data_IF_095547382137
#
_entry.id   IF_095547382137
#
_cell.length_a   1.000
_cell.length_b   1.000
_cell.length_c   1.000
_cell.angle_alpha   90.00
_cell.angle_beta   90.00
_cell.angle_gamma   90.00
#
_symmetry.space_group_name_H-M   'P 1'
#
loop_
_entity.id
_entity.type
_entity.pdbx_description
1 polymer ?
#
# COMPACT_ATOMS: atom_id res chain seq x y z
N UNK A 1 17.43 -15.92 3.43
CA UNK A 1 17.87 -14.73 4.74
C UNK A 1 18.54 -16.20 6.15
N UNK A 2 19.71 -15.53 6.51
CA UNK A 2 20.41 -16.00 7.58
C UNK A 2 19.81 -15.06 8.89
N UNK A 3 18.88 -14.33 9.12
CA UNK A 3 18.56 -13.65 10.11
C UNK A 3 18.34 -11.77 9.52
N UNK A 4 17.82 -11.15 10.19
CA UNK A 4 18.23 -9.74 10.48
C UNK A 4 19.61 -9.23 10.70
N UNK A 5 20.01 -8.06 9.52
CA UNK A 5 21.54 -7.59 9.69
C UNK A 5 20.97 -6.18 9.74
N UNK A 6 21.36 -6.06 10.92
CA UNK A 6 21.17 -4.56 11.65
C UNK A 6 22.35 -3.83 11.23
N UNK A 7 23.12 -4.07 10.23
CA UNK A 7 24.02 -3.65 9.30
C UNK A 7 23.48 -2.98 7.85
N UNK A 8 23.00 -3.91 7.24
CA UNK A 8 22.92 -3.75 6.19
C UNK A 8 21.02 -3.06 6.24
N UNK A 9 20.11 -3.51 6.88
CA UNK A 9 19.07 -3.02 7.11
C UNK A 9 18.20 -2.11 7.85
N UNK A 10 17.05 -1.37 7.79
CA UNK A 10 16.44 -1.00 8.65
C UNK A 10 15.15 -1.41 8.35
N UNK A 11 14.47 -1.64 9.72
CA UNK A 11 12.71 -2.03 9.24
C UNK A 11 11.93 -0.42 9.36
N UNK A 12 11.23 -0.54 8.78
CA UNK A 12 10.13 0.95 8.45
C UNK A 12 9.23 0.17 9.77
N UNK A 13 8.95 1.62 10.20
CA UNK A 13 7.75 1.98 11.41
C UNK A 13 7.31 3.29 10.80
N UNK A 14 5.96 3.63 10.06
CA UNK A 14 5.74 4.93 9.92
C UNK A 14 4.47 4.71 9.14
N UNK A 15 3.57 5.92 8.79
CA UNK A 15 2.95 5.89 8.07
C UNK A 15 2.81 6.78 6.95
N UNK A 16 2.07 6.44 5.64
CA UNK A 16 2.23 7.44 4.62
C UNK A 16 1.73 7.86 4.20
N UNK A 17 0.29 7.60 4.77
CA UNK A 17 -1.07 8.35 4.47
C UNK A 17 -2.11 7.90 5.44
N UNK A 18 -3.19 8.94 5.64
CA UNK A 18 -3.90 8.64 7.12
C UNK A 18 -4.63 7.58 6.93
N UNK A 19 -5.41 7.20 6.19
CA UNK A 19 -6.31 6.24 5.40
C UNK A 19 -5.15 4.85 5.55
N UNK A 20 -4.22 4.76 6.31
CA UNK A 20 -4.07 2.99 6.33
C UNK A 20 -3.51 3.11 7.87
N UNK A 21 -3.02 1.74 8.14
CA UNK A 21 -2.51 1.83 9.33
C UNK A 21 -0.62 1.72 9.60
N UNK A 22 -0.33 1.95 8.04
CA UNK A 22 0.85 1.89 7.88
C UNK A 22 1.70 1.31 7.69
N UNK A 23 3.05 0.86 8.08
CA UNK A 23 4.09 -0.26 8.10
C UNK A 23 4.67 -0.14 9.39
N UNK A 24 4.43 -1.27 10.26
CA UNK A 24 5.08 -1.36 11.74
C UNK A 24 5.88 -2.72 11.30
N UNK A 25 7.35 -2.59 12.18
CA UNK A 25 8.27 -3.78 12.58
C UNK A 25 8.22 -4.68 12.76
N UNK A 26 6.66 -5.12 13.48
CA UNK A 26 6.50 -6.30 14.33
C UNK A 26 5.72 -7.38 12.73
N UNK A 27 5.23 -6.30 11.80
CA UNK A 27 5.06 -7.45 10.72
C UNK A 27 6.07 -8.32 10.20
N UNK A 28 7.19 -7.68 10.12
CA UNK A 28 8.26 -8.59 9.87
C UNK A 28 9.23 -9.73 10.59
N UNK A 29 8.96 -9.99 9.26
CA UNK A 29 9.72 -12.05 10.47
C UNK A 29 10.75 -12.76 9.70
N UNK A 30 11.80 -12.96 10.21
CA UNK A 30 12.76 -13.71 9.83
C UNK A 30 12.73 -14.91 9.91
N UNK A 31 12.50 -15.81 9.11
CA UNK A 31 12.19 -17.55 9.02
C UNK A 31 13.16 -18.03 8.83
N UNK A 32 14.06 -18.11 10.29
CA UNK A 32 15.38 -19.33 9.49
C UNK A 32 15.33 -20.62 9.09
N UNK A 33 14.28 -21.06 9.12
CA UNK A 33 13.92 -22.47 8.58
C UNK A 33 13.76 -22.48 7.16
N UNK A 34 13.37 -21.73 6.36
CA UNK A 34 13.48 -21.18 5.04
C UNK A 34 13.83 -20.33 4.39
N UNK A 35 14.80 -19.78 5.15
CA UNK A 35 15.83 -19.08 5.46
C UNK A 35 14.54 -17.62 4.57
N UNK A 36 13.51 -17.09 5.02
CA UNK A 36 12.95 -15.73 3.97
C UNK A 36 13.19 -14.47 5.10
N UNK A 37 12.32 -14.04 4.21
CA UNK A 37 11.69 -12.37 4.94
C UNK A 37 10.41 -12.85 4.94
N UNK A 38 9.60 -12.95 6.13
CA UNK A 38 8.37 -12.58 5.55
C UNK A 38 7.67 -11.36 6.07
N UNK A 39 6.70 -10.84 5.21
CA UNK A 39 6.02 -9.51 5.49
C UNK A 39 4.42 -9.48 5.75
N UNK A 40 4.12 -9.01 7.00
CA UNK A 40 2.83 -9.69 6.56
C UNK A 40 1.95 -8.29 6.74
N UNK A 41 0.78 -8.39 6.06
CA UNK A 41 0.15 -7.53 5.76
C UNK A 41 -1.59 -7.48 6.56
N UNK A 42 -2.04 -6.81 7.00
CA UNK A 42 -3.17 -7.50 7.78
C UNK A 42 -4.39 -6.39 7.11
N UNK A 43 -5.42 -7.19 6.83
CA UNK A 43 -6.55 -6.33 5.75
C UNK A 43 -7.63 -5.71 6.92
N UNK A 44 -8.63 -5.88 6.74
CA UNK A 44 -9.77 -4.96 7.03
C UNK A 44 -10.72 -6.06 8.08
N UNK A 45 -10.08 -7.67 7.73
CA UNK A 45 -10.67 -8.30 8.50
C UNK A 45 -9.81 -8.97 10.53
N UNK A 46 -8.57 -7.96 10.12
CA UNK A 46 -7.89 -8.55 11.36
C UNK A 46 -8.43 -8.23 12.68
N UNK A 47 -8.18 -8.52 13.13
CA UNK A 47 -9.11 -8.57 14.80
C UNK A 47 -7.53 -8.87 16.06
N UNK A 48 -6.12 -9.47 15.45
CA UNK A 48 -4.99 -9.75 16.61
C UNK A 48 -4.28 -8.34 17.58
N UNK A 49 -3.17 -8.10 17.60
CA UNK A 49 -3.25 -7.55 18.96
C UNK A 49 -1.83 -6.33 18.16
N UNK A 50 -1.54 -6.98 17.06
CA UNK A 50 -0.43 -6.00 15.98
C UNK A 50 -1.11 -4.91 15.65
N UNK A 51 -1.03 -3.48 16.46
CA UNK A 51 -1.80 -2.51 15.84
C UNK A 51 -0.93 -1.69 14.75
N UNK A 52 -1.19 -0.57 14.35
CA UNK A 52 -0.02 0.00 13.25
C UNK A 52 -0.43 1.13 13.68
N UNK A 53 0.48 2.52 13.27
CA UNK A 53 0.96 3.45 13.44
C UNK A 53 0.58 4.53 12.94
N UNK A 54 -0.08 5.93 13.07
CA UNK A 54 -0.35 7.37 12.82
C UNK A 54 0.78 8.06 12.38
N UNK A 55 1.00 8.94 11.71
CA UNK A 55 1.99 10.13 11.99
C UNK A 55 1.23 11.47 11.97
N UNK A 56 1.61 12.26 13.17
CA UNK A 56 1.47 13.58 13.39
C UNK A 56 2.66 14.69 13.58
N UNK A 57 2.68 15.35 12.40
CA UNK A 57 3.80 16.12 12.58
C UNK A 57 5.32 15.34 11.80
N UNK A 58 6.12 15.30 13.26
CA UNK A 58 7.52 14.08 13.23
C UNK A 58 7.89 13.25 14.22
N UNK A 59 6.55 12.66 14.43
CA UNK A 59 5.68 11.48 15.48
C UNK A 59 5.12 10.87 15.07
N UNK A 60 5.68 9.69 15.57
CA UNK A 60 4.73 8.70 14.88
C UNK A 60 3.85 7.73 16.52
N UNK A 61 3.19 7.48 16.29
CA UNK A 61 2.35 6.57 17.47
C UNK A 61 1.46 5.33 16.95
N UNK A 62 1.53 4.77 18.05
CA UNK A 62 0.55 3.64 17.83
C UNK A 62 -0.75 4.11 17.71
N UNK A 63 -1.42 3.20 16.44
CA UNK A 63 -2.83 3.15 16.14
C UNK A 63 -3.76 2.21 17.50
N UNK A 64 -5.46 2.71 17.07
CA UNK A 64 -5.54 2.21 18.38
C UNK A 64 -6.60 0.71 17.17
N UNK A 65 -5.54 0.47 16.27
CA UNK A 65 -6.32 -0.56 14.90
C UNK A 65 -5.30 -1.14 14.48
N UNK A 66 -5.24 -2.32 14.22
CA UNK A 66 -3.98 -3.15 13.72
C UNK A 66 -4.59 -3.39 11.92
N UNK A 67 -5.60 -3.11 11.68
CA UNK A 67 -6.35 -3.19 9.93
C UNK A 67 -5.36 -2.16 9.08
N UNK A 68 -5.31 -2.62 7.90
CA UNK A 68 -4.25 -1.72 6.83
C UNK A 68 -3.05 -1.67 7.09
N UNK A 69 -2.28 -2.36 7.86
CA UNK A 69 -0.97 -2.57 8.23
C UNK A 69 -0.22 -3.43 7.81
N UNK A 70 0.88 -3.15 7.27
CA UNK A 70 2.02 -3.78 6.51
C UNK A 70 3.32 -3.92 7.25
N UNK A 71 4.45 -4.25 6.41
CA UNK A 71 5.42 -4.09 6.65
C UNK A 71 6.43 -3.61 5.54
N UNK A 72 7.46 -3.03 5.71
CA UNK A 72 8.75 -2.49 5.29
C UNK A 72 10.05 -3.12 5.88
N UNK A 73 11.05 -3.33 5.11
CA UNK A 73 12.45 -2.85 5.01
C UNK A 73 12.98 -1.65 3.48
N UNK A 74 13.97 -1.57 4.30
CA UNK A 74 15.15 -0.63 3.56
C UNK A 74 16.47 -0.89 3.68
N UNK A 75 17.52 -0.76 2.74
CA UNK A 75 18.82 -0.46 2.51
C UNK A 75 19.10 0.50 4.25
N UNK A 76 20.19 0.42 4.66
CA UNK A 76 20.78 1.04 5.29
C UNK A 76 21.90 1.95 4.27
N UNK A 77 22.46 1.48 3.45
CA UNK A 77 23.42 2.27 2.55
C UNK A 77 22.46 2.24 1.46
N UNK A 78 23.14 3.68 0.47
CA UNK A 78 22.21 4.29 -0.30
C UNK A 78 23.16 3.71 -2.10
N UNK A 79 22.26 3.60 -2.58
CA UNK A 79 22.57 2.68 -4.00
C UNK A 79 22.13 3.42 -5.10
N UNK A 80 22.90 3.47 -6.12
CA UNK A 80 22.75 4.23 -8.05
C UNK A 80 22.66 3.45 -8.88
N UNK A 81 23.55 4.14 -9.91
CA UNK A 81 22.93 2.73 -10.95
C UNK A 81 23.92 1.52 -11.12
N UNK A 82 22.98 0.27 -10.98
CA UNK A 82 23.10 -1.06 -11.18
C UNK A 82 21.89 -2.07 -11.28
N UNK A 83 22.15 -3.21 -11.71
CA UNK A 83 21.08 -4.45 -11.01
C UNK A 83 20.66 -4.58 -10.19
N UNK A 84 19.12 -4.70 -9.90
CA UNK A 84 18.65 -4.57 -8.49
C UNK A 84 17.86 -5.84 -8.74
N UNK A 85 17.78 -6.98 -8.33
CA UNK A 85 17.30 -8.20 -8.18
C UNK A 85 16.59 -9.00 -6.71
N UNK A 86 15.07 -8.80 -7.02
CA UNK A 86 14.61 -9.59 -5.79
C UNK A 86 13.87 -10.40 -6.57
N UNK A 87 14.07 -11.90 -5.45
CA UNK A 87 13.49 -13.08 -5.90
C UNK A 87 12.34 -13.21 -4.77
N UNK A 88 11.12 -12.69 -4.85
CA UNK A 88 9.87 -12.71 -3.85
C UNK A 88 8.50 -13.16 -4.59
N UNK A 89 7.56 -13.73 -3.51
CA UNK A 89 6.71 -13.83 -3.85
C UNK A 89 5.65 -12.66 -2.94
N UNK A 90 4.50 -12.64 -3.97
CA UNK A 90 3.55 -10.74 -3.46
C UNK A 90 2.47 -11.49 -2.54
N UNK A 91 2.06 -10.93 -2.06
CA UNK A 91 1.04 -10.76 -1.29
C UNK A 91 -0.47 -11.44 -2.12
N UNK A 92 -1.26 -12.08 -2.12
CA UNK A 92 -1.68 -12.66 -3.22
C UNK A 92 -3.30 -11.81 -3.05
N UNK A 93 -3.73 -11.59 -2.31
CA UNK A 93 -5.09 -10.36 -1.94
C UNK A 93 -4.77 -9.00 -2.56
N UNK A 94 -5.63 -8.66 -2.97
CA UNK A 94 -5.91 -7.29 -3.44
C UNK A 94 -6.19 -6.56 -2.22
N UNK A 95 -5.91 -5.15 -2.42
CA UNK A 95 -5.95 -4.32 -1.67
C UNK A 95 -4.21 -3.84 -0.03
N UNK A 96 -3.50 -4.76 -0.95
CA UNK A 96 -2.17 -4.73 -0.24
C UNK A 96 -1.27 -4.52 -1.49
N UNK A 97 -0.36 -3.47 -1.34
CA UNK A 97 0.76 -3.67 -2.05
C UNK A 97 1.94 -4.68 -1.88
N UNK A 98 2.27 -5.39 -2.94
CA UNK A 98 3.58 -5.77 -2.70
C UNK A 98 4.91 -4.71 -3.37
N UNK A 99 5.32 -4.35 -3.04
CA UNK A 99 6.66 -3.27 -3.61
C UNK A 99 7.45 -3.35 -3.15
N UNK A 100 8.86 -3.06 -4.65
CA UNK A 100 10.47 -2.83 -4.46
C UNK A 100 10.77 -1.88 -5.03
N UNK A 101 11.12 -0.59 -4.07
CA UNK A 101 11.59 0.69 -4.88
C UNK A 101 12.64 0.92 -4.24
N UNK A 102 13.17 1.91 -5.00
CA UNK A 102 14.66 3.16 -4.61
C UNK A 102 13.97 4.04 -4.07
N UNK A 103 14.22 4.58 -3.41
CA UNK A 103 13.89 5.97 -2.66
C UNK A 103 14.81 7.12 -1.89
N UNK A 104 15.35 8.83 -2.76
CA UNK A 104 15.77 9.27 -2.08
C UNK A 104 14.57 10.66 -1.85
N UNK A 105 14.85 11.33 -0.74
CA UNK A 105 14.06 12.10 -0.66
C UNK A 105 14.22 13.73 0.02
N UNK A 106 14.45 14.49 -0.56
CA UNK A 106 14.58 16.43 0.18
C UNK A 106 13.88 17.42 0.12
N UNK A 107 13.41 17.89 1.00
CA UNK A 107 12.56 19.33 0.91
C UNK A 107 13.59 20.02 -0.24
N UNK A 108 12.11 20.63 -0.77
CA UNK A 108 12.09 21.91 -1.92
C UNK A 108 11.35 22.40 -2.74
N UNK A 109 11.83 23.31 -3.39
CA UNK A 109 10.17 23.55 -4.06
C UNK A 109 11.02 23.60 -5.65
N UNK A 110 10.53 22.85 -6.54
CA UNK A 110 9.69 21.51 -6.07
C UNK A 110 10.04 20.70 -5.05
N UNK A 111 10.02 19.97 -4.50
CA UNK A 111 10.25 18.86 -3.87
C UNK A 111 11.16 17.49 -5.02
N UNK A 112 11.97 17.00 -3.81
CA UNK A 112 13.26 16.44 -4.46
C UNK A 112 13.04 15.00 -4.40
N UNK A 113 12.25 13.64 -4.88
CA UNK A 113 12.14 12.89 -5.42
C UNK A 113 12.67 11.87 -6.27
N UNK A 114 13.71 11.00 -5.55
CA UNK A 114 13.89 10.51 -6.79
C UNK A 114 14.13 8.38 -6.60
N UNK A 115 12.80 8.31 -7.59
CA UNK A 115 12.39 6.79 -7.03
C UNK A 115 12.13 5.75 -8.09
N UNK A 116 12.45 4.80 -8.09
CA UNK A 116 11.79 3.58 -9.37
C UNK A 116 11.17 2.37 -8.44
N UNK A 117 10.42 2.09 -9.10
CA UNK A 117 9.53 1.14 -8.33
C UNK A 117 8.63 -0.39 -9.85
N UNK A 118 8.75 -1.44 -8.73
CA UNK A 118 7.69 -2.34 -9.00
C UNK A 118 6.74 -2.26 -7.97
N UNK A 119 5.26 -2.45 -8.27
CA UNK A 119 4.24 -2.83 -7.60
C UNK A 119 3.14 -3.91 -8.33
N UNK A 120 2.68 -4.39 -7.51
CA UNK A 120 1.90 -4.97 -7.79
C UNK A 120 0.74 -5.29 -6.50
N UNK A 121 -0.34 -5.55 -6.32
CA UNK A 121 -1.17 -5.55 -8.14
C UNK A 121 -1.27 -4.27 -8.93
N UNK A 122 -1.07 -4.49 -10.39
CA UNK A 122 -1.36 -3.16 -11.05
C UNK A 122 -2.54 -2.84 -12.05
N UNK A 123 -2.52 -2.40 -13.12
CA UNK A 123 -3.80 -2.27 -13.95
C UNK A 123 -3.13 -1.96 -15.21
N UNK A 124 -4.08 -1.60 -16.38
CA UNK A 124 -4.03 -1.52 -17.25
C UNK A 124 -3.87 0.61 -17.81
N UNK A 125 -4.21 0.89 -16.82
CA UNK A 125 -4.36 2.42 -17.19
C UNK A 125 -4.38 3.06 -16.01
N UNK A 126 -4.76 4.34 -16.22
CA UNK A 126 -4.75 5.54 -15.15
C UNK A 126 -6.08 4.88 -13.83
N UNK A 127 -7.02 4.94 -14.53
CA UNK A 127 -8.81 4.63 -13.75
C UNK A 127 -7.81 3.65 -12.49
N UNK A 128 -8.42 3.64 -11.19
CA UNK A 128 -8.33 2.27 -10.40
C UNK A 128 -9.30 1.39 -10.60
N UNK A 129 -9.40 0.76 -11.76
CA UNK A 129 -10.37 -0.50 -12.50
C UNK A 129 -9.54 -1.42 -12.94
N UNK A 130 -9.89 -2.47 -12.90
CA UNK A 130 -9.36 -3.52 -13.46
C UNK A 130 -8.15 -4.30 -13.13
N UNK A 131 -7.85 -3.90 -11.87
CA UNK A 131 -6.62 -4.21 -10.61
C UNK A 131 -6.82 -5.76 -10.45
N UNK A 132 -5.42 -5.95 -11.09
CA UNK A 132 -4.82 -7.56 -11.32
C UNK A 132 -3.23 -7.80 -10.86
N UNK A 133 -3.12 -8.95 -10.46
CA UNK A 133 -1.66 -9.64 -10.23
C UNK A 133 -1.20 -9.60 -12.17
N UNK A 134 -1.87 -9.87 -12.99
CA UNK A 134 -1.45 -10.03 -14.40
C UNK A 134 -0.50 -8.80 -14.93
N UNK A 135 -0.65 -7.18 -14.01
CA UNK A 135 -0.46 -6.41 -14.78
C UNK A 135 0.92 -5.73 -13.04
N UNK A 136 1.60 -5.18 -13.44
CA UNK A 136 2.49 -4.18 -12.45
C UNK A 136 2.82 -2.92 -13.40
N UNK A 137 2.91 -2.32 -12.03
CA UNK A 137 3.20 -0.53 -11.83
C UNK A 137 5.13 -0.56 -11.90
N UNK A 138 5.24 0.03 -12.83
CA UNK A 138 6.96 -0.30 -13.06
C UNK A 138 7.10 1.90 -13.62
N UNK A 139 7.43 2.40 -12.36
CA UNK A 139 7.17 3.70 -12.23
C UNK A 139 8.69 4.23 -11.94
N UNK A 140 8.91 5.83 -12.41
CA UNK A 140 9.79 6.10 -12.55
C UNK A 140 9.78 8.01 -11.61
N UNK A 141 10.52 8.09 -10.65
CA UNK A 141 10.43 9.55 -10.43
C UNK A 141 11.49 10.25 -10.00
N UNK A 142 11.71 12.06 -10.57
CA UNK A 142 12.61 12.94 -10.38
C UNK A 142 11.85 14.03 -9.31
N UNK A 143 10.42 13.99 -9.09
CA UNK A 143 9.96 14.62 -7.77
C UNK A 143 8.59 14.05 -7.93
N UNK A 144 7.47 15.03 -6.94
CA UNK A 144 6.19 14.60 -6.69
C UNK A 144 4.63 15.21 -7.82
N UNK A 145 5.49 16.23 -8.02
CA UNK A 145 4.69 16.88 -9.05
C UNK A 145 3.99 16.21 -10.36
N UNK A 146 3.14 15.50 -11.44
CA UNK A 146 2.36 14.51 -11.97
C UNK A 146 3.30 15.43 -13.35
N UNK A 147 4.50 16.07 -13.73
CA UNK A 147 5.27 16.18 -14.89
C UNK A 147 6.57 15.63 -14.63
N UNK A 148 6.68 15.43 -13.10
CA UNK A 148 8.23 14.91 -13.01
C UNK A 148 7.97 12.78 -11.76
N UNK A 149 6.81 12.65 -12.73
CA UNK A 149 6.30 10.73 -12.68
C UNK A 149 5.76 10.27 -13.89
N UNK A 150 6.81 9.04 -14.03
CA UNK A 150 6.19 8.35 -15.22
C UNK A 150 5.82 6.73 -14.48
N UNK A 151 4.17 6.17 -14.76
CA UNK A 151 3.72 5.11 -14.28
C UNK A 151 3.49 4.07 -15.55
N UNK A 152 3.90 3.36 -15.55
CA UNK A 152 3.70 2.42 -16.74
C UNK A 152 2.97 1.15 -16.18
N UNK A 153 2.02 0.93 -17.05
CA UNK A 153 0.57 0.05 -16.79
C UNK A 153 1.31 -1.28 -17.75
N UNK A 154 2.09 -2.34 -17.02
CA UNK A 154 2.96 -3.49 -17.89
C UNK A 154 1.85 -4.17 -17.15
N UNK A 155 1.44 -4.78 -18.46
CA UNK A 155 0.99 -6.41 -18.78
C UNK A 155 1.74 -7.00 -18.38
N UNK A 156 2.00 -8.42 -17.61
CA UNK A 156 2.45 -9.23 -17.81
C UNK A 156 1.76 -10.91 -18.06
N UNK A 157 3.01 -11.79 -18.71
CA UNK A 157 2.70 -12.91 -19.15
C UNK A 157 1.61 -14.12 -18.49
N UNK A 158 1.16 -14.01 -17.04
CA UNK A 158 0.63 -14.69 -16.05
C UNK A 158 0.13 -13.13 -14.80
N UNK A 159 -0.70 -14.16 -14.22
CA UNK A 159 -0.73 -13.69 -12.93
C UNK A 159 0.18 -13.87 -11.78
N UNK A 160 0.43 -12.83 -10.98
CA UNK A 160 1.62 -13.16 -10.42
C UNK A 160 1.76 -13.51 -8.52
N UNK A 161 0.20 -13.85 -8.71
CA UNK A 161 -0.04 -14.39 -7.22
C UNK A 161 -0.66 -15.83 -7.19
N UNK A 162 0.49 -16.25 -8.04
CA UNK A 162 -0.15 -17.71 -8.13
C UNK A 162 0.85 -18.89 -6.94
N UNK A 163 1.50 -18.31 -6.14
CA UNK A 163 1.94 -18.80 -4.61
C UNK A 163 3.20 -18.76 -4.98
N UNK A 164 3.83 -18.57 -6.06
CA UNK A 164 5.01 -18.60 -6.16
C UNK A 164 5.85 -18.24 -6.20
N UNK A 165 7.22 -18.04 -6.17
CA UNK A 165 8.56 -17.06 -6.36
C UNK A 165 9.34 -16.81 -7.85
N UNK A 166 9.17 -15.43 -7.77
CA UNK A 166 9.33 -14.85 -8.97
C UNK A 166 10.56 -14.04 -8.95
N UNK A 167 11.29 -13.85 -9.70
CA UNK A 167 12.56 -12.63 -10.01
C UNK A 167 12.38 -11.41 -10.61
N UNK A 168 12.22 -10.22 -9.78
CA UNK A 168 12.13 -9.09 -10.43
C UNK A 168 13.42 -8.73 -10.28
N UNK A 169 13.84 -8.01 -11.45
CA UNK A 169 14.88 -7.20 -11.09
C UNK A 169 14.24 -5.95 -12.27
N UNK A 170 15.41 -4.67 -12.36
CA UNK A 170 15.15 -3.32 -13.00
C UNK A 170 16.58 -3.39 -12.90
N UNK A 171 17.48 -2.83 -14.38
CA UNK A 171 18.54 -2.69 -14.82
C UNK A 171 18.61 -0.97 -14.73
N UNK A 172 19.53 -0.08 -13.67
CA UNK A 172 19.06 1.38 -13.43
C UNK A 172 20.28 1.89 -14.39
N UNK A 173 20.20 2.98 -15.43
CA UNK A 173 21.28 3.51 -16.18
C UNK A 173 21.16 4.74 -16.24
N UNK A 174 22.42 5.17 -15.42
CA UNK A 174 21.87 7.05 -15.24
C UNK A 174 22.63 7.96 -16.25
N UNK A 175 23.88 7.17 -16.91
CA UNK A 175 24.61 8.13 -18.21
C UNK A 175 23.25 9.07 -18.82
N UNK A 176 23.25 10.19 -18.90
CA UNK A 176 22.67 11.09 -19.27
C UNK A 176 22.41 11.03 -21.28
N UNK A 177 23.38 10.28 -21.69
CA UNK A 177 23.32 10.13 -23.14
C UNK A 177 22.02 8.88 -23.60
N UNK A 178 21.89 8.18 -22.32
CA UNK A 178 21.14 6.91 -22.49
C UNK A 178 20.41 6.41 -21.04
N UNK A 179 19.91 7.87 -20.52
CA UNK A 179 19.17 7.60 -19.20
C UNK A 179 17.91 6.58 -19.52
N UNK A 180 18.14 5.58 -18.73
CA UNK A 180 16.69 4.61 -18.98
C UNK A 180 16.87 3.37 -17.70
N UNK A 181 15.68 2.66 -17.30
CA UNK A 181 15.30 1.99 -16.12
C UNK A 181 14.30 0.68 -17.21
N UNK A 182 15.31 -0.49 -17.37
CA UNK A 182 14.60 -1.75 -17.77
C UNK A 182 14.28 -2.98 -16.85
N UNK A 183 13.44 -2.80 -16.83
CA UNK A 183 12.18 -4.07 -15.84
C UNK A 183 12.48 -5.04 -16.48
N UNK A 184 12.82 -6.31 -15.56
CA UNK A 184 12.32 -7.82 -15.93
C UNK A 184 12.04 -8.41 -14.57
N UNK A 185 11.16 -9.65 -15.66
CA UNK A 185 10.35 -10.30 -14.81
C UNK A 185 10.81 -11.70 -15.42
N UNK A 186 11.28 -12.72 -14.23
CA UNK A 186 11.59 -13.75 -14.28
C UNK A 186 13.04 -13.90 -15.57
N UNK A 187 13.43 -13.16 -15.42
CA UNK A 187 14.46 -13.00 -16.70
C UNK A 187 14.28 -12.31 -17.73
N UNK A 188 12.95 -11.71 -18.37
CA UNK A 188 12.38 -11.42 -19.31
C UNK A 188 12.15 -10.07 -19.38
N UNK A 189 12.48 -9.25 -20.56
CA UNK A 189 12.33 -7.56 -20.50
C UNK A 189 10.67 -7.62 -20.46
N UNK A 190 9.95 -6.73 -19.87
CA UNK A 190 8.40 -6.31 -20.19
C UNK A 190 8.39 -5.33 -20.31
N UNK A 191 9.10 -4.13 -19.51
CA UNK A 191 9.31 -2.51 -19.51
C UNK A 191 10.60 -1.48 -19.77
N UNK A 192 10.78 -0.64 -20.28
CA UNK A 192 11.62 0.75 -20.33
C UNK A 192 10.60 1.87 -19.96
N UNK A 193 11.30 2.30 -19.09
CA UNK A 193 11.11 3.74 -18.48
C UNK A 193 12.42 4.50 -19.16
N UNK A 194 11.90 5.90 -19.96
CA UNK A 194 13.33 7.09 -20.40
C UNK A 194 13.17 8.05 -20.53
N UNK A 195 11.58 8.08 -19.08
CA UNK A 195 10.93 9.84 -18.95
C UNK A 195 11.59 9.66 -17.10
N UNK A 196 11.87 10.76 -16.84
CA UNK A 196 11.91 11.00 -14.90
C UNK A 196 12.57 9.72 -14.52
N UNK A 197 13.81 9.37 -15.15
CA UNK A 197 14.63 8.31 -14.80
C UNK A 197 15.47 9.33 -13.78
N UNK A 198 15.75 8.66 -12.57
CA UNK A 198 16.51 8.81 -11.49
C UNK A 198 17.67 8.97 -11.65
N UNK A 199 18.20 9.76 -11.00
CA UNK A 199 19.84 9.81 -11.22
C UNK A 199 20.66 10.31 -9.89
N UNK A 200 20.04 10.19 -8.75
CA UNK A 200 20.79 10.25 -7.26
C UNK A 200 20.22 8.89 -6.74
N UNK A 201 21.54 8.52 -6.16
CA UNK A 201 21.35 7.48 -5.48
C UNK A 201 20.25 7.21 -3.99
N UNK A 202 19.46 6.38 -3.79
CA UNK A 202 18.56 6.05 -3.19
C UNK A 202 19.07 4.61 -2.00
N UNK A 203 18.00 4.92 -0.86
CA UNK A 203 17.85 3.39 -0.47
C UNK A 203 16.82 2.37 -1.30
N UNK A 204 17.31 1.41 -1.04
CA UNK A 204 16.35 -0.25 -2.03
C UNK A 204 15.48 -0.17 -0.61
N UNK A 205 13.87 -0.08 -0.94
CA UNK A 205 13.18 -0.28 -0.10
C UNK A 205 12.43 -1.79 -0.73
N UNK A 206 11.49 -2.85 -0.38
CA UNK A 206 11.06 -3.65 -0.12
C UNK A 206 10.14 -3.55 0.90
N UNK A 207 8.78 -3.89 0.42
CA UNK A 207 6.98 -3.94 1.66
C UNK A 207 6.27 -4.20 1.18
N UNK A 208 5.32 -4.67 2.05
CA UNK A 208 3.71 -4.86 1.67
C UNK A 208 3.36 -3.70 2.66
N UNK A 209 2.43 -3.36 1.75
CA UNK A 209 1.70 -1.80 1.87
C UNK A 209 0.78 -1.74 1.56
N UNK A 210 0.16 -0.62 2.32
CA UNK A 210 -1.98 -0.64 2.25
C UNK A 210 -1.87 1.27 1.54
N UNK A 211 -1.88 1.04 0.31
CA UNK A 211 -2.30 2.01 -0.88
C UNK A 211 -3.77 2.87 -1.02
N UNK A 212 -3.94 3.98 -0.77
CA UNK A 212 -4.98 4.76 -1.22
C UNK A 212 -5.93 4.21 -1.98
N UNK A 213 -6.92 3.30 -1.74
CA UNK A 213 -7.53 2.70 -2.71
C UNK A 213 -7.07 2.09 -4.38
N UNK A 214 -5.67 2.23 -4.52
CA UNK A 214 -5.35 2.14 -5.91
C UNK A 214 -4.81 0.28 -6.23
N UNK A 215 -4.57 -0.06 -4.84
CA UNK A 215 -4.53 -1.58 -5.05
C UNK A 215 -5.82 -2.43 -4.84
N UNK A 216 -7.01 -2.09 -4.62
CA UNK A 216 -8.08 -2.31 -4.31
C UNK A 216 -8.33 -2.73 -3.01
N UNK A 217 -9.50 -4.11 -2.51
CA UNK A 217 -10.16 -3.63 -1.33
C UNK A 217 -9.27 -4.78 -0.52
N UNK A 218 -8.92 -4.34 0.65
CA UNK A 218 -8.27 -5.82 1.67
C UNK A 218 -9.43 -6.50 2.29
N UNK A 219 -10.67 -6.97 2.04
CA UNK A 219 -11.27 -7.82 2.55
C UNK A 219 -10.16 -8.82 3.03
N UNK A 220 -9.60 -9.14 3.26
CA UNK A 220 -8.80 -10.43 4.60
C UNK A 220 -8.25 -10.22 6.15
N UNK A 221 -8.28 -11.20 6.21
CA UNK A 221 -7.15 -10.92 7.59
C UNK A 221 -6.09 -10.47 7.52
N UNK A 222 -5.10 -11.46 6.87
CA UNK A 222 -3.41 -11.59 6.95
C UNK A 222 -3.17 -12.08 5.14
N UNK A 223 -2.72 -11.43 4.67
CA UNK A 223 -1.56 -12.02 3.70
C UNK A 223 -0.29 -11.45 4.38
N UNK A 224 0.59 -12.26 2.66
CA UNK A 224 2.14 -12.64 3.19
C UNK A 224 3.19 -12.23 1.89
N UNK A 225 4.00 -11.51 2.01
CA UNK A 225 4.69 -11.07 0.91
C UNK A 225 5.89 -12.00 1.54
N UNK A 226 6.50 -13.05 0.41
CA UNK A 226 7.67 -13.44 1.08
C UNK A 226 9.25 -13.26 0.15
N UNK A 227 10.21 -12.75 0.90
CA UNK A 227 11.39 -12.52 -0.08
C UNK A 227 12.73 -13.50 0.58
N UNK A 228 13.00 -14.23 -0.63
CA UNK A 228 14.31 -15.08 -0.68
C UNK A 228 15.45 -14.57 -0.43
N UNK A 229 15.55 -13.52 -1.60
CA UNK A 229 17.12 -13.13 -1.11
C UNK A 229 16.85 -11.37 -2.09
N UNK A 230 17.61 -10.97 -2.20
CA UNK A 230 18.03 -9.12 -2.68
C UNK A 230 19.47 -9.57 -3.32
N UNK A 231 19.83 -9.36 -4.33
CA UNK A 231 20.67 -8.55 -4.60
C UNK A 231 21.19 -7.65 -5.47
N UNK A 232 22.10 -6.49 -5.32
CA UNK A 232 22.52 -5.40 -6.18
C UNK A 232 23.53 -5.63 -6.50
N UNK A 233 24.23 -5.31 -7.91
CA UNK A 233 25.40 -5.51 -9.18
C UNK A 233 25.80 -3.99 -9.80
N UNK A 234 26.13 -3.51 -9.03
CA UNK A 234 26.89 -1.94 -9.87
C UNK A 234 27.12 -1.98 -10.95
N UNK A 235 26.57 -1.31 -12.01
CA UNK A 235 27.42 -0.99 -13.25
C UNK A 235 28.70 0.29 -12.93
N UNK A 236 29.72 -0.52 -13.44
CA UNK A 236 31.25 0.42 -12.96
C UNK A 236 31.20 1.70 -14.12
N UNK A 237 30.75 1.75 -15.12
CA UNK A 237 30.70 2.76 -16.07
C UNK A 237 29.19 3.69 -16.31
N UNK A 238 28.86 4.07 -14.63
CA UNK A 238 27.76 4.79 -14.54
C UNK A 238 27.82 5.52 -13.62
N UNK A 239 27.50 7.19 -13.67
CA UNK A 239 27.66 8.34 -12.70
C UNK A 239 26.44 8.65 -12.15
N UNK A 240 26.40 8.89 -10.71
CA UNK A 240 24.92 9.26 -10.15
C UNK A 240 25.40 10.05 -8.82
N UNK A 241 24.81 10.88 -8.74
CA UNK A 241 25.20 11.76 -7.45
C UNK A 241 24.65 11.03 -5.93
N UNK A 242 25.02 11.54 -4.86
CA UNK A 242 24.72 11.38 -3.63
C UNK A 242 24.43 12.47 -2.40
N UNK A 243 23.47 13.51 -2.86
CA UNK A 243 23.14 14.13 -2.01
C UNK A 243 22.63 14.00 -0.51
N UNK A 244 22.84 14.97 0.22
CA UNK A 244 22.22 14.79 1.81
C UNK A 244 20.38 14.22 1.72
N UNK A 245 20.07 13.37 2.36
CA UNK A 245 17.98 13.54 2.61
C UNK A 245 17.90 14.47 4.02
N UNK A 246 16.73 15.28 3.92
CA UNK A 246 16.01 16.15 4.33
C UNK A 246 16.00 15.26 5.93
N UNK A 247 15.72 14.01 5.95
CA UNK A 247 15.05 13.21 7.19
C UNK A 247 15.78 12.00 7.27
N UNK A 248 16.81 11.50 7.11
CA UNK A 248 17.05 9.96 6.63
C UNK A 248 16.81 9.25 8.02
N UNK A 249 16.99 10.01 8.91
CA UNK A 249 16.78 8.58 10.51
C UNK A 249 14.96 8.45 10.90
N UNK A 250 14.07 9.63 9.88
CA UNK A 250 12.87 8.84 10.79
C UNK A 250 11.80 8.45 10.05
N UNK A 251 11.16 7.61 10.51
CA UNK A 251 10.04 6.15 10.59
C UNK A 251 10.89 4.76 11.07
N UNK A 252 11.99 4.60 11.51
CA UNK A 252 12.33 3.80 11.55
C UNK A 252 11.84 2.47 12.86
N UNK A 253 12.17 1.43 13.03
CA UNK A 253 12.05 0.65 14.28
C UNK A 253 12.21 1.42 15.55
N UNK A 254 11.79 1.51 16.45
CA UNK A 254 12.76 2.13 17.90
C UNK A 254 13.52 1.32 18.47
N UNK A 255 13.93 0.51 18.05
CA UNK A 255 15.52 -0.37 18.46
C UNK A 255 16.42 0.16 17.37
N UNK A 256 16.47 0.56 16.19
CA UNK A 256 17.05 1.04 15.53
C UNK A 256 18.11 2.26 16.22
N UNK A 257 19.34 1.75 15.83
CA UNK A 257 20.60 2.69 15.99
C UNK A 257 20.83 2.99 14.73
N UNK A 258 21.21 4.79 14.65
CA UNK A 258 21.95 5.25 14.11
C UNK A 258 23.51 5.30 14.81
N UNK A 259 24.97 5.24 13.86
CA UNK A 259 25.89 5.79 14.75
C UNK A 259 25.94 7.35 15.36
N UNK A 260 26.23 8.05 16.37
CA UNK A 260 25.88 9.09 16.46
C UNK A 260 27.06 9.94 15.71
N UNK A 261 26.99 11.23 15.06
CA UNK A 261 27.71 12.34 14.67
C UNK A 261 29.36 12.26 15.25
N UNK A 262 30.71 11.94 15.12
CA UNK A 262 31.87 12.37 15.72
C UNK A 262 31.46 13.74 15.60
N UNK A 263 31.81 14.62 17.32
CA UNK A 263 31.78 16.05 17.38
C UNK A 263 33.20 16.65 16.62
N UNK A 264 32.55 17.96 15.92
CA UNK A 264 32.91 19.30 16.11
C UNK A 264 32.61 20.19 15.31
N UNK A 265 32.83 21.40 15.92
CA UNK A 265 31.83 22.27 16.37
C UNK A 265 31.66 23.63 15.02
N UNK A 266 30.21 23.86 15.42
CA UNK A 266 30.07 24.79 14.90
C UNK A 266 29.02 25.40 13.77
N UNK A 267 27.49 25.83 13.72
CA UNK A 267 26.73 26.24 13.17
C UNK A 267 26.06 25.58 11.86
N UNK A 268 24.84 25.56 12.16
CA UNK A 268 23.56 25.31 11.43
C UNK A 268 23.82 23.94 10.36
N UNK A 269 22.54 22.96 10.42
CA UNK A 269 22.14 21.80 9.98
C UNK A 269 23.21 20.42 10.29
N UNK A 270 23.01 19.61 10.97
CA UNK A 270 23.73 18.42 10.94
C UNK A 270 22.50 17.44 10.64
N UNK A 271 23.08 17.51 9.41
CA UNK A 271 22.60 15.91 8.39
C UNK A 271 24.00 14.86 8.16
N UNK A 272 24.06 14.05 9.05
CA UNK A 272 24.92 12.80 9.17
C UNK A 272 25.19 12.42 7.29
N UNK A 273 26.80 12.35 7.11
CA UNK A 273 26.97 11.63 5.73
C UNK A 273 25.79 10.76 4.94
N UNK A 274 25.54 10.60 4.19
CA UNK A 274 25.00 9.54 3.46
C UNK A 274 25.95 8.72 3.04
N UNK A 275 26.01 7.12 3.89
CA UNK A 275 26.91 6.50 3.09
C UNK A 275 26.45 5.57 1.69
N UNK A 276 27.37 6.44 0.62
CA UNK A 276 26.86 5.91 -0.77
C UNK A 276 27.95 5.05 -0.82
N UNK A 277 28.05 3.85 -1.43
CA UNK A 277 28.89 2.52 -1.93
C UNK A 277 29.37 3.95 -3.50
N UNK A 278 30.40 4.01 -3.28
CA UNK A 278 30.96 4.25 -5.17
C UNK A 278 31.39 2.80 -5.71
N UNK A 279 31.28 2.63 -6.96
CA UNK A 279 31.66 1.47 -7.23
C UNK A 279 33.13 1.16 -6.76
N UNK A 280 33.50 0.05 -6.29
CA UNK A 280 34.41 -0.24 -5.56
C UNK A 280 35.08 -1.35 -6.91
N UNK A 281 36.03 -1.01 -6.95
CA UNK A 281 36.69 -1.89 -7.89
C UNK A 281 37.25 -2.78 -7.57
N UNK A 282 36.41 -4.37 -7.72
CA UNK A 282 36.98 -5.50 -7.02
C UNK A 282 37.85 -5.99 -7.58
N UNK A 283 39.05 -6.66 -6.59
CA UNK A 283 40.37 -7.16 -7.46
C UNK A 283 39.62 -7.94 -8.31
N UNK A 284 40.56 -8.43 -9.45
CA UNK A 284 40.30 -9.53 -10.56
C UNK A 284 40.20 -10.75 -10.19
N UNK A 285 39.86 -11.52 -9.41
CA UNK A 285 39.66 -12.81 -9.45
C UNK A 285 39.26 -13.24 -10.63
N UNK A 286 40.34 -14.15 -11.46
CA UNK A 286 39.55 -15.40 -12.31
C UNK A 286 39.01 -16.06 -12.12
N UNK A 287 38.05 -15.95 -13.42
CA UNK A 287 36.55 -17.12 -13.45
C UNK A 287 36.85 -18.47 -13.47
N UNK A 288 36.83 -19.27 -11.94
CA UNK A 288 36.57 -20.62 -12.18
C UNK A 288 35.52 -21.46 -12.79
N UNK A 289 35.94 -22.44 -13.18
CA UNK A 289 35.55 -23.01 -14.72
C UNK A 289 33.80 -23.45 -14.54
N UNK A 290 32.69 -22.91 -15.14
CA UNK A 290 31.48 -23.50 -15.17
C UNK A 290 31.25 -24.95 -15.26
N UNK A 291 30.43 -25.43 -13.91
CA UNK A 291 30.05 -26.17 -13.92
C UNK A 291 28.67 -26.94 -15.06
N UNK A 292 28.74 -27.55 -15.90
CA UNK A 292 27.90 -27.65 -16.90
C UNK A 292 26.83 -28.88 -15.93
N UNK A 293 25.22 -28.46 -15.88
CA UNK A 293 24.46 -29.42 -15.52
C UNK A 293 24.07 -30.40 -16.23
N UNK A 294 23.55 -31.54 -16.25
CA UNK A 294 23.12 -32.11 -17.35
C UNK A 294 21.49 -31.81 -17.50
N UNK A 295 21.17 -32.37 -18.69
CA UNK A 295 19.42 -31.65 -19.30
C UNK A 295 18.28 -32.95 -18.22
N UNK A 296 17.76 -31.84 -17.90
CA UNK A 296 16.36 -32.93 -17.35
C UNK A 296 15.52 -33.28 -18.47
N UNK A 297 14.86 -34.59 -18.59
CA UNK A 297 14.21 -34.70 -19.45
C UNK A 297 12.62 -34.34 -18.85
N UNK A 298 11.77 -34.70 -20.01
CA UNK A 298 10.59 -32.86 -19.15
C UNK A 298 9.47 -34.44 -18.73
N UNK A 299 8.97 -34.42 -17.69
CA UNK A 299 7.29 -35.00 -17.65
C UNK A 299 6.56 -34.68 -18.76
N UNK A 300 5.63 -35.91 -18.23
CA UNK A 300 4.15 -35.87 -19.13
C UNK A 300 3.22 -34.76 -19.02
N UNK A 301 2.80 -34.37 -19.77
CA UNK A 301 1.73 -33.07 -19.51
C UNK A 301 0.45 -34.08 -19.52
N UNK A 302 -0.72 -33.76 -18.60
CA UNK A 302 -1.71 -34.03 -18.75
C UNK A 302 -2.58 -33.16 -19.49
N UNK A 303 -3.75 -33.86 -20.08
CA UNK A 303 -4.43 -32.12 -20.75
C UNK A 303 -5.11 -31.49 -20.01
N UNK A 304 -5.37 -30.00 -20.56
CA UNK A 304 -6.46 -29.39 -19.23
C UNK A 304 -7.70 -29.79 -19.00
N UNK A 305 -7.90 -30.10 -17.78
CA UNK A 305 -9.75 -30.11 -17.49
C UNK A 305 -9.96 -28.53 -18.11
N UNK A 306 -11.26 -28.44 -18.29
CA UNK A 306 -11.55 -27.36 -18.81
C UNK A 306 -12.61 -26.43 -17.41
N UNK A 307 -12.54 -25.57 -17.20
CA UNK A 307 -12.68 -24.32 -16.02
C UNK A 307 -14.10 -24.79 -15.96
N UNK A 308 -14.93 -24.62 -14.80
CA UNK A 308 -16.28 -24.84 -14.49
C UNK A 308 -16.90 -23.85 -15.18
N UNK A 309 -17.74 -24.05 -16.19
CA UNK A 309 -19.24 -22.95 -16.88
C UNK A 309 -19.90 -22.80 -15.36
N UNK A 310 -19.99 -21.47 -14.55
CA UNK A 310 -21.08 -21.26 -13.79
C UNK A 310 -22.20 -20.61 -14.70
N UNK A 311 -23.34 -21.17 -14.17
CA UNK A 311 -24.32 -20.41 -14.99
C UNK A 311 -25.05 -19.32 -14.10
N UNK A 312 -25.56 -18.11 -14.69
CA UNK A 312 -25.69 -17.12 -14.36
C UNK A 312 -27.53 -17.42 -13.14
N UNK A 313 -26.55 -17.33 -11.96
CA UNK A 313 -28.22 -17.11 -11.14
C UNK A 313 -28.52 -16.05 -10.79
N UNK A 314 -29.35 -15.38 -11.31
CA UNK A 314 -30.52 -14.92 -11.34
C UNK A 314 -30.15 -13.60 -10.12
N UNK A 315 -30.65 -12.20 -9.97
CA UNK A 315 -30.68 -11.09 -9.03
C UNK A 315 -31.86 -11.89 -7.95
N UNK A 316 -31.15 -12.04 -6.65
CA UNK A 316 -31.48 -12.50 -5.41
C UNK A 316 -32.88 -11.20 -4.93
N UNK A 317 -33.80 -11.36 -4.31
CA UNK A 317 -34.49 -9.97 -2.95
C UNK A 317 -33.91 -9.44 -2.51
N UNK A 318 -32.72 -9.78 -2.03
CA UNK A 318 -31.46 -9.44 -0.90
C UNK A 318 -30.65 -8.26 -1.87
N UNK A 319 -30.32 -8.80 -2.85
CA UNK A 319 -29.75 -7.68 -3.98
C UNK A 319 -30.66 -6.72 -4.54
N UNK A 320 -31.71 -6.79 -4.97
CA UNK A 320 -32.94 -5.62 -5.10
C UNK A 320 -32.88 -4.74 -3.97
N UNK A 321 -33.14 -5.23 -2.30
CA UNK A 321 -32.94 -4.15 -1.14
C UNK A 321 -32.02 -3.57 -1.11
N UNK A 322 -30.71 -4.53 -1.30
CA UNK A 322 -29.49 -3.60 -1.75
C UNK A 322 -29.34 -2.47 -2.69
N UNK A 323 -30.20 -3.12 -4.00
CA UNK A 323 -30.18 -1.81 -5.22
C UNK A 323 -30.60 -0.66 -4.31
N UNK A 324 -32.52 -0.77 -3.95
CA UNK A 324 -32.92 0.23 -3.73
C UNK A 324 -32.18 1.08 -2.61
N UNK A 325 -31.31 0.45 -1.36
CA UNK A 325 -31.08 1.05 -0.76
C UNK A 325 -29.42 2.00 -0.93
N UNK A 326 -28.78 1.67 -1.59
CA UNK A 326 -27.33 1.88 -2.15
C UNK A 326 -27.12 1.84 -3.50
N UNK A 327 -27.84 1.91 -4.56
CA UNK A 327 -28.13 1.70 -5.77
C UNK A 327 -26.52 0.48 -6.66
N UNK A 328 -26.93 0.88 -7.76
CA UNK A 328 -26.09 -0.64 -8.33
C UNK A 328 -24.69 -0.50 -7.93
N UNK A 329 -23.56 0.37 -7.75
CA UNK A 329 -22.41 0.12 -7.57
C UNK A 329 -21.64 -0.99 -6.98
N UNK A 330 -21.95 -1.01 -5.27
CA UNK A 330 -21.95 -2.35 -4.80
C UNK A 330 -22.46 -3.55 -5.26
N UNK A 331 -23.23 -3.65 -6.09
CA UNK A 331 -23.16 -4.57 -6.39
C UNK A 331 -22.62 -5.92 -7.17
N UNK A 332 -22.87 -6.87 -7.93
CA UNK A 332 -22.69 -7.45 -8.59
C UNK A 332 -22.22 -7.18 -10.15
N UNK A 333 -21.33 -7.00 -10.83
CA UNK A 333 -21.35 -6.74 -12.58
C UNK A 333 -22.92 -6.78 -12.91
N UNK A 334 -22.97 -7.90 -13.14
CA UNK A 334 -24.19 -8.38 -13.91
C UNK A 334 -25.54 -8.29 -12.99
N UNK A 335 -25.48 -7.52 -11.96
CA UNK A 335 -27.27 -7.21 -11.59
C UNK A 335 -27.65 -6.18 -12.59
N UNK A 336 -27.46 -5.39 -13.06
CA UNK A 336 -28.25 -4.68 -14.71
C UNK A 336 -28.61 -5.35 -15.32
N UNK A 337 -27.83 -6.14 -15.63
CA UNK A 337 -27.87 -6.97 -17.28
C UNK A 337 -28.85 -7.76 -16.91
N UNK A 338 -28.78 -8.50 -15.79
CA UNK A 338 -29.77 -9.88 -15.41
C UNK A 338 -31.11 -8.66 -14.96
N UNK A 339 -31.10 -8.05 -14.80
CA UNK A 339 -32.35 -7.21 -14.36
C UNK A 339 -33.16 -6.66 -15.68
N UNK A 340 -32.40 -6.24 -16.79
CA UNK A 340 -32.72 -5.73 -18.03
C UNK A 340 -31.61 -6.20 -18.68
N UNK A 341 -32.13 -6.88 -19.65
CA UNK A 341 -31.04 -7.11 -20.79
C UNK A 341 -30.34 -5.47 -21.80
N UNK A 342 -28.88 -5.53 -21.82
CA UNK A 342 -28.79 -4.49 -22.16
C UNK A 342 -28.06 -3.03 -21.08
N UNK A 343 -28.74 -3.44 -19.82
CA UNK A 343 -28.75 -2.47 -18.62
C UNK A 343 -27.52 -2.71 -18.10
N UNK A 344 -26.33 -1.86 -17.73
CA UNK A 344 -25.23 -1.54 -16.90
C UNK A 344 -25.53 -0.30 -16.07
N UNK A 345 -24.65 -0.44 -14.52
CA UNK A 345 -24.71 0.79 -13.60
C UNK A 345 -23.82 1.58 -14.25
N UNK A 346 -24.84 2.95 -13.96
CA UNK A 346 -24.25 4.16 -14.08
C UNK A 346 -23.56 5.04 -13.18
N UNK A 347 -22.40 4.72 -12.65
CA UNK A 347 -22.06 5.47 -11.61
C UNK A 347 -21.78 6.84 -11.72
N UNK A 348 -21.83 7.23 -13.24
CA UNK A 348 -21.36 8.74 -13.30
C UNK A 348 -22.89 9.62 -13.21
N UNK A 349 -24.47 9.20 -12.92
CA UNK A 349 -25.15 9.46 -12.70
C UNK A 349 -25.89 8.93 -11.09
N UNK A 350 -26.40 9.99 -10.56
CA UNK A 350 -26.48 9.63 -8.84
C UNK A 350 -27.74 10.11 -8.85
N UNK A 351 -28.59 10.49 -7.62
CA UNK A 351 -29.34 11.05 -6.99
C UNK A 351 -29.63 12.18 -6.66
N UNK A 352 -28.77 12.43 -7.04
CA UNK A 352 -28.35 14.28 -6.28
C UNK A 352 -27.18 13.62 -4.57
N UNK A 353 -26.92 15.08 -4.27
CA UNK A 353 -25.94 15.50 -3.23
C UNK A 353 -25.78 14.56 -2.02
N UNK A 354 -27.00 14.01 -1.64
CA UNK A 354 -27.48 13.46 -0.65
C UNK A 354 -26.80 12.20 -0.42
N UNK A 355 -26.92 11.11 -1.18
CA UNK A 355 -26.94 9.73 -0.76
C UNK A 355 -25.95 9.66 -2.08
N UNK A 356 -26.29 10.20 -3.45
CA UNK A 356 -24.98 9.97 -4.13
C UNK A 356 -25.08 8.54 -5.01
N UNK A 357 -25.81 7.82 -4.90
CA UNK A 357 -25.88 6.49 -5.35
C UNK A 357 -26.41 6.51 -7.06
N UNK A 358 -25.99 5.26 -7.34
CA UNK A 358 -25.34 4.96 -8.26
C UNK A 358 -26.87 4.19 -9.03
N UNK A 359 -27.36 4.12 -10.71
CA UNK A 359 -28.60 3.48 -10.98
C UNK A 359 -28.40 2.90 -12.21
N UNK A 360 -28.69 1.87 -12.24
CA UNK A 360 -28.91 0.90 -13.22
C UNK A 360 -29.20 1.52 -14.87
N UNK A 361 -28.73 1.36 -15.84
CA UNK A 361 -29.48 2.16 -17.24
C UNK A 361 -30.84 1.66 -17.43
N UNK A 362 -31.73 2.23 -18.26
CA UNK A 362 -32.81 2.43 -18.22
C UNK A 362 -33.48 2.34 -17.21
N UNK A 363 -33.38 2.51 -15.59
CA UNK A 363 -33.93 2.93 -14.42
C UNK A 363 -33.99 4.11 -14.13
N UNK A 364 -35.10 4.91 -13.30
CA UNK A 364 -35.72 5.88 -13.02
C UNK A 364 -35.56 5.87 -11.21
N UNK A 365 -34.62 6.99 -10.82
CA UNK A 365 -34.03 7.36 -9.41
C UNK A 365 -35.35 6.93 -8.46
N UNK A 366 -36.91 7.03 -8.90
CA UNK A 366 -37.63 6.24 -7.96
C UNK A 366 -38.16 4.47 -7.11
N UNK A 367 -37.02 4.18 -8.59
CA UNK A 367 -36.98 3.02 -7.29
C UNK A 367 -36.19 2.29 -6.86
N UNK A 368 -35.18 3.73 -5.96
CA UNK A 368 -34.39 4.21 -4.90
C UNK A 368 -35.23 4.43 -3.68
N UNK A 369 -35.04 3.62 -2.76
CA UNK A 369 -35.68 4.12 -1.31
C UNK A 369 -35.46 5.64 -1.25
N UNK A 370 -36.37 6.66 -0.52
CA UNK A 370 -35.86 8.13 -0.24
C UNK A 370 -34.37 8.10 0.57
N UNK A 371 -33.96 9.74 0.05
CA UNK A 371 -32.63 9.26 0.84
C UNK A 371 -33.08 10.03 2.21
N UNK A 372 -32.88 9.10 3.39
CA UNK A 372 -33.14 9.78 4.70
C UNK A 372 -32.18 10.66 4.87
N UNK A 373 -32.69 11.81 5.57
CA UNK A 373 -31.92 12.90 6.26
C UNK A 373 -31.36 12.26 7.09
N UNK A 374 -30.06 12.50 7.48
CA UNK A 374 -29.11 12.19 8.80
C UNK A 374 -29.74 12.99 9.83
N UNK A 375 -31.13 12.15 10.87
CA UNK A 375 -31.51 12.08 11.92
C UNK A 375 -31.93 11.24 12.70
N UNK A 376 -32.05 10.04 12.27
CA UNK A 376 -32.54 8.75 12.89
C UNK A 376 -31.55 7.64 13.33
N UNK A 377 -30.42 8.23 13.04
CA UNK A 377 -29.35 6.58 14.13
C UNK A 377 -28.61 7.69 15.21
N UNK A 378 -28.25 8.98 14.76
CA UNK A 378 -27.42 9.59 16.03
C UNK A 378 -27.74 9.20 17.41
N UNK A 379 -29.27 9.35 17.49
CA UNK A 379 -29.86 8.87 18.68
C UNK A 379 -29.96 7.90 19.31
N UNK A 380 -29.58 6.66 18.47
CA UNK A 380 -29.63 5.31 19.14
C UNK A 380 -28.04 5.36 19.36
N UNK A 381 -27.16 5.42 18.05
CA UNK A 381 -25.83 5.88 18.44
C UNK A 381 -25.35 6.74 20.25
N UNK A 382 -25.85 7.58 20.30
CA UNK A 382 -25.64 8.00 21.31
C UNK A 382 -26.34 7.16 22.39
N UNK A 383 -27.74 6.73 22.43
CA UNK A 383 -27.88 5.80 23.53
C UNK A 383 -27.21 4.62 24.06
N UNK A 384 -26.64 4.10 22.72
CA UNK A 384 -26.17 2.78 23.45
C UNK A 384 -24.29 2.70 22.70
N UNK A 385 -23.38 3.99 22.40
CA UNK A 385 -22.37 4.28 22.68
C UNK A 385 -22.00 5.47 22.97
N UNK A 386 -22.87 6.50 23.24
CA UNK A 386 -22.51 8.11 23.73
C UNK A 386 -21.92 8.83 22.63
N UNK A 387 -21.79 10.12 22.75
CA UNK A 387 -21.69 11.10 21.60
C UNK A 387 -20.57 10.86 21.15
N UNK A 388 -19.16 10.27 21.72
CA UNK A 388 -17.99 10.34 21.26
C UNK A 388 -18.03 9.59 19.74
N UNK A 389 -18.85 8.92 19.05
CA UNK A 389 -19.22 7.97 17.93
C UNK A 389 -19.68 8.63 17.32
N UNK A 390 -20.34 9.98 17.86
CA UNK A 390 -21.33 10.81 16.30
C UNK A 390 -20.09 11.16 15.58
N UNK A 391 -20.55 11.43 14.37
CA UNK A 391 -19.89 12.33 13.55
C UNK A 391 -19.76 14.01 13.18
N UNK A 392 -21.42 14.22 13.90
CA UNK A 392 -21.58 15.26 14.29
C UNK A 392 -21.89 16.09 15.73
N UNK A 393 -20.87 15.14 16.53
CA UNK A 393 -21.15 15.18 17.99
C UNK A 393 -21.71 16.71 18.94
N UNK A 394 -20.87 17.41 18.72
CA UNK A 394 -21.21 18.94 19.24
C UNK A 394 -22.83 19.40 18.85
N UNK A 395 -22.80 19.35 17.44
CA UNK A 395 -24.04 19.69 16.95
C UNK A 395 -25.20 18.46 17.42
N UNK A 396 -25.32 17.56 17.61
CA UNK A 396 -26.21 16.84 18.13
C UNK A 396 -26.37 17.02 19.56
N UNK A 397 -25.56 16.92 20.60
CA UNK A 397 -25.50 17.48 21.38
C UNK A 397 -26.32 18.48 22.06
N UNK A 398 -26.38 19.77 21.15
CA UNK A 398 -26.48 21.04 21.17
C UNK A 398 -27.84 20.65 20.73
N UNK A 399 -28.81 19.95 20.02
CA UNK A 399 -29.68 19.16 19.53
C UNK A 399 -30.99 18.78 20.64
N UNK A 400 -29.65 17.53 21.27
CA UNK A 400 -30.66 16.66 22.32
C UNK A 400 -30.68 17.78 23.29
N UNK A 401 -29.82 18.41 23.98
CA UNK A 401 -29.71 18.89 25.05
C UNK A 401 -30.24 20.87 25.48
N UNK A 402 -29.34 21.29 24.39
CA UNK A 402 -30.07 22.78 24.07
C UNK A 402 -28.68 23.85 23.80
N UNK A 403 -29.00 25.30 24.10
CA UNK A 403 -27.80 25.76 23.27
C UNK A 403 -26.81 25.89 24.59
N UNK A 404 -25.47 25.59 23.86
CA UNK A 404 -24.43 25.48 24.79
C UNK A 404 -23.78 24.34 25.67
N UNK A 405 -24.77 23.44 24.87
CA UNK A 405 -24.56 21.55 25.28
C UNK A 405 -23.40 21.47 24.06
N UNK A 406 -22.38 20.36 24.23
CA UNK A 406 -21.37 19.78 23.39
C UNK A 406 -20.81 18.71 24.17
N UNK A 407 -20.42 17.51 23.29
CA UNK A 407 -19.66 16.43 23.26
C UNK A 407 -18.76 16.19 24.57
N UNK A 408 -18.98 15.81 25.69
CA UNK A 408 -17.78 15.34 26.85
C UNK A 408 -16.95 14.27 26.78
N UNK A 409 -16.37 14.27 26.11
CA UNK A 409 -15.11 13.05 25.97
C UNK A 409 -14.58 12.84 26.96
N UNK A 410 -14.14 13.65 28.17
CA UNK A 410 -13.48 13.41 29.02
C UNK A 410 -14.30 13.28 30.30
N UNK A 411 -15.50 12.90 30.51
CA UNK A 411 -16.50 12.44 31.65
C UNK A 411 -17.47 11.42 30.75
N UNK A 412 -17.47 10.39 31.20
CA UNK A 412 -17.99 8.93 30.99
C UNK A 412 -18.90 8.19 32.12
N UNK A 413 -19.95 7.36 31.78
CA UNK A 413 -20.64 6.76 32.52
C UNK A 413 -19.69 5.53 32.93
N UNK A 414 -19.93 4.43 33.83
CA UNK A 414 -19.56 3.19 34.02
C UNK A 414 -19.31 2.31 32.81
N UNK A 415 -19.72 2.35 31.96
CA UNK A 415 -19.88 1.78 30.77
C UNK A 415 -18.73 2.35 29.42
N UNK A 416 -18.01 3.25 30.34
CA UNK A 416 -16.63 4.24 29.43
C UNK A 416 -17.55 5.01 28.17
N UNK A 417 -19.05 4.77 28.34
CA UNK A 417 -19.81 6.26 27.05
C UNK A 417 -19.64 7.62 27.31
N UNK A 418 -18.86 8.43 26.29
CA UNK A 418 -18.76 10.13 26.64
C UNK A 418 -20.37 10.04 26.95
N UNK A 419 -20.64 11.69 27.08
CA UNK A 419 -22.38 12.15 27.20
C UNK A 419 -21.91 13.60 26.86
N UNK A 420 -22.87 13.89 26.38
CA UNK A 420 -23.23 15.26 25.98
C UNK A 420 -23.82 16.68 27.63
N UNK A 421 -22.98 17.67 27.28
CA UNK A 421 -22.67 18.40 28.38
C UNK A 421 -24.28 19.15 28.83
N UNK A 422 -24.73 18.72 30.07
CA UNK A 422 -25.94 19.00 30.52
C UNK A 422 -26.97 17.76 30.99
N UNK A 423 -26.72 16.64 30.25
CA UNK A 423 -27.21 15.54 30.40
C UNK A 423 -26.67 14.77 31.60
N UNK A 424 -27.64 13.71 32.37
CA UNK A 424 -27.07 12.86 33.45
C UNK A 424 -27.25 11.20 33.63
N UNK A 425 -27.00 11.29 32.47
CA UNK A 425 -26.68 9.53 31.63
C UNK A 425 -27.94 8.81 31.72
N UNK A 426 -29.10 9.53 32.25
CA UNK A 426 -30.96 8.97 31.98
C UNK A 426 -31.09 8.85 30.25
N UNK A 427 -30.13 9.40 29.73
CA UNK A 427 -30.73 9.24 28.15
C UNK A 427 -29.81 7.95 27.38
N UNK A 428 -29.17 7.32 28.42
CA UNK A 428 -28.08 6.19 27.64
C UNK A 428 -28.92 4.88 27.74
N UNK A 429 -28.56 4.02 27.11
CA UNK A 429 -29.40 2.47 27.31
C UNK A 429 -28.29 2.03 28.61
N UNK A 430 -29.20 1.05 29.30
CA UNK A 430 -28.16 0.41 30.21
C UNK A 430 -27.44 -0.57 29.48
N UNK A 431 -26.31 -0.86 30.19
CA UNK A 431 -25.43 -1.59 29.88
C UNK A 431 -26.02 -2.87 30.53
#
# INVERSE_FOLDING_TARGET
SNGFDPNKWLKAHKSWNPNSGGVVAENLHFDLSSKRAVFNAHGLLYDGDIMGVKKEGTTIYRADSGIMTGAAIATRDYFGAGSYEVRMKVAEQLGVCSAIWTFFWKDGTPIVNHEIDIELPGRPNPAHSDIGFDYALMNTYIGESGSLVETNFTQLDREMNDGQFHTWRFDWHTDESDRRVEFYVDGKLVSINRKNVPFYAGRLWIGAWFPNSWAGIPNFDVSQMEVDYVKFTPFENETYECPSESIPHFGWAPDTIFPESGEEPGDDSSSTPVKCKTPSTAPTQAPSPAVTSPPMTAAPVLPPTNPPVSTPTGNTPESYTHYASYGCQELHISFCENDQSGSYCKTWQNDGTVCQRSICHGHDFTVLNPCASPQNNDEEIYKSNGCEHLQNRDEFCVGLVGSGSYCKFWKHDHCQRAICQGDDFSSLDSC
#
